data_IF_001499476656
#
_entry.id   IF_001499476656
#
_cell.length_a   1.000
_cell.length_b   1.000
_cell.length_c   1.000
_cell.angle_alpha   90.00
_cell.angle_beta   90.00
_cell.angle_gamma   90.00
#
_symmetry.space_group_name_H-M   'P 1'
#
loop_
_entity.id
_entity.type
_entity.pdbx_description
1 polymer ?
#
# COMPACT_ATOMS: atom_id res chain seq x y z
N UNK A 1 18.40 91.55 4.96
CA UNK A 1 19.24 91.11 5.90
C UNK A 1 18.89 89.83 6.48
N UNK A 2 17.84 89.11 5.86
CA UNK A 2 17.83 87.72 6.05
C UNK A 2 18.15 86.68 4.79
N UNK A 3 18.50 87.06 3.92
CA UNK A 3 18.70 86.69 2.31
C UNK A 3 20.48 86.46 3.00
N UNK A 4 21.57 87.24 3.11
CA UNK A 4 22.50 87.66 3.03
C UNK A 4 23.04 86.28 3.82
N UNK A 5 22.60 86.28 5.51
CA UNK A 5 22.80 84.83 6.45
C UNK A 5 22.40 83.84 5.87
N UNK A 6 22.01 83.35 4.50
CA UNK A 6 22.23 81.99 3.99
C UNK A 6 22.90 81.43 3.50
N UNK A 7 23.70 83.34 2.40
CA UNK A 7 24.54 82.64 1.42
C UNK A 7 25.73 82.37 2.41
N UNK A 8 25.94 82.48 3.19
CA UNK A 8 27.10 82.42 4.51
C UNK A 8 27.46 81.32 5.43
N UNK A 9 25.95 80.49 4.94
CA UNK A 9 25.60 79.35 5.59
C UNK A 9 25.83 78.14 4.36
N UNK A 10 25.70 78.18 3.44
CA UNK A 10 25.99 78.04 2.12
C UNK A 10 27.22 77.85 1.66
N UNK A 11 28.33 78.61 2.08
CA UNK A 11 29.48 78.83 1.45
C UNK A 11 30.73 77.51 2.18
N UNK A 12 29.89 76.98 3.65
CA UNK A 12 30.59 76.66 4.82
C UNK A 12 30.38 74.89 4.71
N UNK A 13 29.52 74.76 4.23
CA UNK A 13 29.38 73.18 3.78
C UNK A 13 29.57 72.73 2.53
N UNK A 14 30.52 73.02 2.11
CA UNK A 14 31.36 72.33 0.95
C UNK A 14 32.76 72.04 1.32
N UNK A 15 33.29 71.69 2.59
CA UNK A 15 34.61 71.23 3.09
C UNK A 15 34.14 70.23 4.18
N UNK A 16 33.97 69.28 4.00
CA UNK A 16 33.94 67.93 4.26
C UNK A 16 34.46 66.63 3.04
N UNK A 17 35.24 67.11 2.78
CA UNK A 17 35.53 65.96 2.24
C UNK A 17 36.19 65.00 3.26
N UNK A 18 35.56 63.83 3.30
CA UNK A 18 36.03 63.03 4.20
C UNK A 18 37.22 62.60 3.53
N UNK A 19 38.34 63.13 3.89
CA UNK A 19 40.09 62.16 3.89
C UNK A 19 39.41 61.08 4.33
N UNK A 20 39.64 59.71 3.54
CA UNK A 20 39.51 58.16 3.56
C UNK A 20 41.22 58.14 3.42
N UNK A 21 41.65 57.79 4.62
CA UNK A 21 42.90 57.46 4.50
C UNK A 21 43.13 56.30 3.90
N UNK A 22 44.49 55.79 2.98
CA UNK A 22 44.65 54.87 2.31
C UNK A 22 45.81 54.40 2.41
N UNK A 23 46.24 52.66 3.00
CA UNK A 23 47.92 52.13 3.08
C UNK A 23 48.12 52.00 2.15
N UNK A 24 49.63 52.75 2.13
CA UNK A 24 50.78 52.77 0.96
C UNK A 24 51.54 51.78 2.18
N UNK A 25 52.50 51.22 0.91
CA UNK A 25 53.40 50.34 1.23
C UNK A 25 54.76 51.17 1.12
N UNK A 26 55.66 51.03 1.59
CA UNK A 26 57.27 52.12 1.25
C UNK A 26 58.04 50.71 0.06
N UNK A 27 58.24 51.29 -1.27
CA UNK A 27 59.22 50.80 -1.91
C UNK A 27 60.49 49.94 -0.96
N UNK A 28 61.12 50.66 -0.47
CA UNK A 28 62.27 50.38 0.00
C UNK A 28 62.46 49.61 1.40
N UNK A 29 61.48 49.82 2.37
CA UNK A 29 61.20 49.11 3.31
C UNK A 29 60.39 48.06 3.83
N UNK A 30 59.47 48.05 2.55
CA UNK A 30 57.76 47.35 2.61
C UNK A 30 56.67 47.40 4.08
N UNK A 31 57.22 48.92 4.79
CA UNK A 31 56.69 48.96 5.74
C UNK A 31 55.06 49.62 5.55
N UNK A 32 54.17 49.27 5.58
CA UNK A 32 52.39 49.84 5.84
C UNK A 32 52.53 51.11 6.58
N UNK A 33 51.86 52.35 5.78
CA UNK A 33 51.79 53.27 6.77
C UNK A 33 50.49 53.98 5.87
N UNK A 34 49.69 54.20 7.01
CA UNK A 34 48.57 54.62 6.64
C UNK A 34 48.82 56.16 6.04
N UNK A 35 48.37 56.82 4.70
CA UNK A 35 48.58 58.33 4.11
C UNK A 35 47.42 58.63 3.91
N UNK A 36 46.83 59.95 3.80
CA UNK A 36 45.90 60.91 3.71
C UNK A 36 45.73 60.52 2.14
N UNK A 37 44.72 60.30 1.46
CA UNK A 37 44.12 60.76 0.02
C UNK A 37 44.63 62.34 -0.50
N UNK A 38 44.54 63.44 0.23
CA UNK A 38 45.29 64.29 0.14
C UNK A 38 46.87 64.60 -0.48
N UNK A 39 47.35 63.71 0.22
CA UNK A 39 48.92 63.39 -0.06
C UNK A 39 49.16 62.21 -1.24
N UNK A 40 47.88 61.90 -1.66
CA UNK A 40 48.18 61.26 -2.71
C UNK A 40 48.65 62.03 -4.47
N UNK A 41 49.52 61.36 -4.95
CA UNK A 41 50.35 61.97 -6.11
C UNK A 41 51.25 63.06 -5.68
N UNK A 42 51.65 62.92 -4.56
CA UNK A 42 52.81 63.91 -3.76
C UNK A 42 53.96 63.08 -3.43
N UNK A 43 55.06 63.67 -3.36
CA UNK A 43 56.32 63.34 -3.09
C UNK A 43 56.98 63.31 -2.03
N UNK A 44 57.50 62.37 -1.16
CA UNK A 44 57.93 62.44 0.43
C UNK A 44 59.11 61.74 0.87
N UNK A 45 60.11 61.83 2.22
CA UNK A 45 60.50 61.14 2.75
C UNK A 45 59.29 60.12 3.68
N UNK A 46 59.93 58.66 3.30
CA UNK A 46 58.72 57.68 4.20
C UNK A 46 59.28 58.12 5.04
N UNK A 47 58.44 58.19 5.80
CA UNK A 47 58.52 58.63 8.15
C UNK A 47 59.46 57.09 8.55
N UNK A 48 59.38 55.98 7.36
CA UNK A 48 60.52 55.09 8.34
C UNK A 48 61.74 54.82 7.99
N UNK A 49 62.47 54.88 6.90
CA UNK A 49 63.38 55.25 5.90
C UNK A 49 64.46 56.23 5.36
N UNK A 50 63.41 57.30 5.90
CA UNK A 50 64.10 58.11 5.18
C UNK A 50 63.92 58.56 3.15
N UNK A 51 64.00 57.82 2.83
CA UNK A 51 64.38 57.49 1.22
C UNK A 51 62.87 58.06 0.70
N UNK A 52 62.89 59.14 -0.24
CA UNK A 52 62.09 59.78 -1.15
C UNK A 52 61.01 58.59 -2.22
N UNK A 53 59.83 58.72 -1.56
CA UNK A 53 58.42 57.85 -2.16
C UNK A 53 57.66 58.61 -3.12
N UNK A 54 57.15 58.15 -3.73
CA UNK A 54 55.83 58.93 -4.60
C UNK A 54 54.51 58.28 -4.18
N UNK A 55 53.64 58.71 -3.44
CA UNK A 55 52.24 58.04 -3.10
C UNK A 55 51.67 58.07 -4.65
N UNK A 56 51.27 56.68 -5.27
CA UNK A 56 50.21 56.37 -6.40
C UNK A 56 49.27 57.75 -6.05
N UNK A 57 48.41 57.77 -7.22
CA UNK A 57 47.11 58.18 -6.90
C UNK A 57 46.04 56.86 -6.88
N UNK A 58 45.54 57.02 -5.83
CA UNK A 58 44.06 55.97 -6.49
C UNK A 58 43.56 56.02 -7.56
N UNK A 59 43.55 54.88 -8.08
CA UNK A 59 42.84 54.74 -9.28
C UNK A 59 41.82 54.96 -9.25
N UNK A 60 41.18 56.17 -10.15
CA UNK A 60 39.49 56.89 -10.17
C UNK A 60 39.09 55.85 -10.19
N UNK A 61 37.78 56.08 -9.32
CA UNK A 61 36.47 55.11 -9.17
C UNK A 61 36.11 54.81 -10.62
N UNK A 62 35.65 53.49 -11.54
CA UNK A 62 34.75 53.41 -12.83
C UNK A 62 33.77 54.28 -12.68
N UNK A 63 33.91 55.60 -13.66
CA UNK A 63 33.12 56.35 -14.06
C UNK A 63 31.87 55.36 -14.93
N UNK A 64 30.47 55.09 -13.65
CA UNK A 64 29.16 54.61 -13.92
C UNK A 64 28.81 55.77 -15.01
N UNK A 65 28.86 55.53 -16.73
CA UNK A 65 28.73 55.83 -17.90
C UNK A 65 29.55 54.93 -19.20
N UNK A 66 29.20 53.87 -19.22
CA UNK A 66 29.47 53.24 -21.02
C UNK A 66 28.13 51.89 -20.88
N UNK A 67 27.44 52.08 -21.46
CA UNK A 67 26.32 51.48 -21.28
C UNK A 67 27.16 49.94 -22.31
N UNK A 68 27.74 48.85 -22.07
CA UNK A 68 27.41 48.04 -22.82
C UNK A 68 27.01 47.93 -24.12
N UNK A 69 27.42 47.86 -25.21
CA UNK A 69 26.67 47.57 -26.66
C UNK A 69 26.22 46.09 -26.37
N UNK A 70 25.10 46.21 -26.85
CA UNK A 70 24.01 44.20 -26.49
C UNK A 70 24.43 43.48 -27.18
N UNK A 71 26.16 42.54 -26.67
CA UNK A 71 26.48 41.55 -26.75
C UNK A 71 25.26 40.45 -26.42
N UNK A 72 24.35 40.15 -27.14
CA UNK A 72 23.65 38.96 -26.17
C UNK A 72 24.61 37.90 -25.77
N UNK A 73 24.36 38.41 -24.46
CA UNK A 73 24.68 37.65 -23.14
C UNK A 73 23.24 36.37 -23.29
N UNK A 74 23.88 34.92 -24.46
CA UNK A 74 23.16 34.33 -23.97
C UNK A 74 23.32 33.46 -22.53
N UNK A 75 22.63 34.03 -21.18
CA UNK A 75 22.78 34.17 -20.04
C UNK A 75 22.03 32.60 -19.96
N UNK A 76 22.91 31.32 -20.56
CA UNK A 76 22.46 30.07 -20.12
C UNK A 76 22.83 29.73 -18.53
N UNK A 77 21.02 29.80 -18.70
CA UNK A 77 20.18 29.85 -17.08
C UNK A 77 20.31 28.56 -16.74
N UNK A 78 21.37 27.74 -16.32
CA UNK A 78 20.77 26.29 -16.21
C UNK A 78 19.53 25.85 -15.73
N UNK A 79 18.73 25.41 -16.43
CA UNK A 79 17.26 24.99 -16.63
C UNK A 79 17.35 23.94 -15.33
N UNK A 80 17.26 24.46 -14.41
CA UNK A 80 17.31 23.44 -12.92
C UNK A 80 16.88 22.22 -13.66
N UNK A 81 17.08 21.05 -13.29
CA UNK A 81 16.69 19.87 -13.79
C UNK A 81 15.26 19.43 -12.22
N UNK A 82 14.73 20.44 -11.99
CA UNK A 82 13.39 19.77 -11.06
C UNK A 82 12.58 19.11 -11.52
N UNK A 83 12.12 19.09 -12.66
CA UNK A 83 11.14 17.83 -12.94
C UNK A 83 11.89 16.57 -13.19
N UNK A 84 13.00 16.56 -13.01
CA UNK A 84 13.80 15.50 -12.80
C UNK A 84 14.34 14.70 -12.06
N UNK A 85 14.25 15.61 -10.37
CA UNK A 85 15.09 15.33 -9.60
C UNK A 85 13.34 14.78 -8.66
N UNK A 86 11.91 15.58 -9.36
CA UNK A 86 10.85 15.62 -8.88
C UNK A 86 10.45 14.14 -9.18
N UNK A 87 10.64 13.84 -10.62
CA UNK A 87 10.60 12.48 -11.26
C UNK A 87 11.18 11.02 -10.56
N UNK A 88 12.75 11.26 -10.23
CA UNK A 88 13.74 10.47 -9.52
C UNK A 88 12.90 10.37 -7.97
N UNK A 89 12.44 11.09 -7.47
CA UNK A 89 11.74 11.16 -6.17
C UNK A 89 10.43 10.15 -6.06
N UNK A 90 9.73 10.48 -7.21
CA UNK A 90 8.65 9.48 -7.04
C UNK A 90 8.35 8.29 -7.83
N UNK A 91 9.19 8.10 -8.53
CA UNK A 91 10.16 6.66 -8.63
C UNK A 91 10.33 6.16 -7.64
N UNK A 92 11.28 6.48 -6.98
CA UNK A 92 12.36 6.11 -5.42
C UNK A 92 10.43 6.10 -4.48
N UNK A 93 10.09 7.17 -4.41
CA UNK A 93 8.52 6.91 -3.52
C UNK A 93 7.85 5.57 -4.07
N UNK A 94 7.41 5.27 -5.73
CA UNK A 94 6.74 4.53 -5.68
C UNK A 94 7.24 2.99 -5.54
N UNK A 95 8.82 2.88 -6.00
CA UNK A 95 9.46 1.40 -5.60
C UNK A 95 9.42 1.09 -3.84
N UNK A 96 9.63 2.11 -2.80
CA UNK A 96 9.50 2.19 -1.26
C UNK A 96 8.32 1.77 -1.43
N UNK A 97 7.43 2.59 -1.65
CA UNK A 97 5.84 1.85 -1.66
C UNK A 97 5.72 0.07 -1.59
N UNK A 98 5.63 0.11 -2.90
CA UNK A 98 5.69 -1.33 -3.83
C UNK A 98 6.40 -2.03 -2.90
N UNK A 99 7.79 -1.63 -2.78
CA UNK A 99 8.34 -3.02 -1.24
C UNK A 99 7.94 -3.21 -0.38
N UNK A 100 7.41 -1.94 0.65
CA UNK A 100 6.55 -2.18 1.92
C UNK A 100 5.18 -3.08 1.64
N UNK A 101 4.14 -3.00 0.82
CA UNK A 101 3.33 -3.61 0.19
C UNK A 101 3.44 -5.01 0.08
N UNK A 102 4.05 -5.34 -0.97
CA UNK A 102 5.01 -6.74 -1.67
C UNK A 102 5.45 -7.82 -0.14
N UNK A 103 6.26 -6.73 1.08
CA UNK A 103 6.87 -7.38 2.62
C UNK A 103 5.27 -7.74 2.99
N UNK A 104 4.40 -6.84 3.14
CA UNK A 104 3.21 -7.01 4.00
C UNK A 104 2.47 -8.41 3.03
N UNK A 105 2.52 -8.60 2.56
CA UNK A 105 1.64 -9.19 1.52
C UNK A 105 1.89 -10.67 1.92
N UNK A 106 3.77 -11.13 1.68
CA UNK A 106 4.58 -12.07 2.26
C UNK A 106 4.34 -12.55 3.06
N UNK A 107 4.22 -11.54 4.32
CA UNK A 107 4.03 -11.87 5.51
C UNK A 107 2.66 -12.09 5.89
N UNK A 108 1.66 -11.59 5.28
CA UNK A 108 0.35 -11.40 6.22
C UNK A 108 -0.02 -12.73 5.30
N UNK A 109 0.39 -13.80 4.38
CA UNK A 109 -0.29 -14.97 3.38
C UNK A 109 -0.18 -15.90 4.26
N UNK A 110 1.12 -16.07 4.84
CA UNK A 110 0.75 -17.51 5.77
C UNK A 110 -0.49 -17.29 6.94
N UNK A 111 -0.32 -16.82 7.54
CA UNK A 111 -1.58 -15.98 8.35
C UNK A 111 -2.92 -16.25 8.11
N UNK A 112 -3.26 -15.25 6.55
CA UNK A 112 -4.64 -15.89 6.02
C UNK A 112 -4.69 -17.71 5.61
N UNK A 113 -3.62 -17.92 4.78
CA UNK A 113 -3.84 -19.38 5.18
C UNK A 113 -4.55 -20.23 6.15
N UNK A 114 -3.44 -20.28 7.21
CA UNK A 114 -4.26 -20.45 8.55
C UNK A 114 -5.86 -20.70 9.25
N UNK A 115 -5.95 -18.88 8.88
CA UNK A 115 -7.07 -18.38 9.41
C UNK A 115 -8.29 -19.18 8.16
N UNK A 116 -7.56 -19.01 6.77
CA UNK A 116 -8.95 -19.77 6.37
C UNK A 116 -9.13 -21.54 6.27
N UNK A 117 -7.71 -22.25 6.63
CA UNK A 117 -8.19 -23.74 6.95
C UNK A 117 -9.10 -23.67 8.11
N UNK A 118 -8.90 -22.72 9.36
CA UNK A 118 -9.38 -22.57 10.69
C UNK A 118 -10.81 -23.25 10.08
N UNK A 119 -11.41 -21.71 9.36
CA UNK A 119 -12.71 -21.45 9.20
C UNK A 119 -13.30 -22.22 8.20
N UNK A 120 -12.55 -23.15 7.56
CA UNK A 120 -13.19 -24.14 6.62
C UNK A 120 -13.33 -25.51 7.58
N UNK A 121 -12.64 -25.56 7.94
CA UNK A 121 -12.72 -26.52 9.50
C UNK A 121 -13.71 -26.74 10.16
N UNK A 122 -14.09 -25.21 10.84
CA UNK A 122 -15.11 -25.01 11.27
C UNK A 122 -16.61 -25.35 11.03
N UNK A 123 -16.64 -24.63 9.75
CA UNK A 123 -17.57 -24.77 8.94
C UNK A 123 -18.05 -25.90 8.58
N UNK A 124 -17.34 -26.74 7.91
CA UNK A 124 -16.76 -28.25 7.94
C UNK A 124 -17.89 -28.94 9.67
N UNK A 125 -17.03 -28.61 9.99
CA UNK A 125 -17.49 -29.11 11.51
C UNK A 125 -19.21 -29.01 11.68
N UNK A 126 -19.78 -27.77 11.46
CA UNK A 126 -21.02 -27.26 11.65
C UNK A 126 -22.30 -27.76 10.93
N UNK A 127 -21.22 -28.10 9.60
CA UNK A 127 -22.40 -28.94 8.78
C UNK A 127 -22.27 -30.61 9.18
N UNK A 128 -21.52 -31.19 9.37
CA UNK A 128 -21.33 -32.35 10.13
C UNK A 128 -22.54 -32.49 11.24
N UNK A 129 -22.21 -31.40 12.10
CA UNK A 129 -23.03 -31.53 13.23
C UNK A 129 -24.62 -30.88 12.82
N UNK A 130 -24.96 -30.52 11.87
CA UNK A 130 -26.32 -29.99 11.34
C UNK A 130 -26.87 -31.84 10.36
N UNK A 131 -26.18 -32.36 9.74
CA UNK A 131 -26.34 -33.72 9.55
C UNK A 131 -26.76 -34.84 10.65
N UNK A 132 -25.73 -34.53 11.77
CA UNK A 132 -25.94 -35.76 12.68
C UNK A 132 -27.41 -35.11 13.25
N UNK A 133 -27.77 -33.78 13.96
CA UNK A 133 -29.05 -33.66 13.98
C UNK A 133 -30.41 -33.69 13.33
N UNK A 134 -30.00 -33.73 11.76
CA UNK A 134 -30.71 -34.48 11.12
C UNK A 134 -31.75 -35.77 10.50
N UNK A 135 -30.22 -36.46 10.90
CA UNK A 135 -29.99 -37.80 11.46
C UNK A 135 -30.44 -38.93 12.62
N UNK A 136 -30.49 -37.89 13.42
CA UNK A 136 -31.04 -37.99 14.82
C UNK A 136 -32.63 -37.77 15.01
N UNK A 137 -33.13 -36.47 14.30
CA UNK A 137 -34.17 -36.11 14.04
C UNK A 137 -34.95 -37.15 12.90
N UNK A 138 -34.93 -37.70 12.22
CA UNK A 138 -35.08 -38.58 11.40
C UNK A 138 -35.17 -40.04 12.43
N UNK A 139 -34.15 -40.50 13.08
CA UNK A 139 -34.59 -41.98 13.48
C UNK A 139 -35.38 -41.73 14.98
N UNK A 140 -35.62 -40.16 15.51
CA UNK A 140 -36.67 -40.23 16.74
C UNK A 140 -37.87 -39.81 15.39
N UNK A 141 -38.34 -39.60 14.66
CA UNK A 141 -39.89 -39.52 14.01
C UNK A 141 -40.00 -41.41 13.31
N UNK A 142 -38.57 -41.73 12.31
CA UNK A 142 -39.36 -43.12 11.79
C UNK A 142 -39.07 -43.98 12.32
N UNK A 143 -38.29 -43.92 13.89
CA UNK A 143 -37.72 -44.99 14.59
C UNK A 143 -36.94 -45.50 13.91
N UNK A 144 -36.17 -45.20 13.28
CA UNK A 144 -34.80 -45.94 12.69
C UNK A 144 -33.87 -44.80 12.09
N UNK A 145 -32.71 -45.06 12.24
CA UNK A 145 -31.53 -44.08 11.04
C UNK A 145 -31.94 -44.77 9.34
N UNK A 146 -31.95 -43.41 8.55
CA UNK A 146 -32.27 -43.57 7.25
C UNK A 146 -31.26 -44.86 6.94
N UNK A 147 -31.63 -45.44 6.02
CA UNK A 147 -31.09 -46.80 4.46
C UNK A 147 -29.64 -45.81 4.04
N UNK A 148 -28.60 -46.21 3.92
CA UNK A 148 -27.98 -45.21 3.57
C UNK A 148 -28.12 -45.12 1.78
N UNK A 149 -28.64 -46.45 1.34
CA UNK A 149 -29.65 -46.75 -0.05
C UNK A 149 -30.59 -47.47 0.24
N UNK A 150 -31.71 -46.93 -0.60
CA UNK A 150 -33.43 -46.91 -0.67
C UNK A 150 -32.91 -47.92 -2.16
N UNK A 151 -33.56 -49.54 -2.23
CA UNK A 151 -33.55 -50.13 -3.25
C UNK A 151 -34.82 -50.43 -4.00
N UNK A 152 -35.39 -50.63 -5.33
CA UNK A 152 -36.01 -50.75 -5.69
C UNK A 152 -36.48 -52.79 -5.23
N UNK A 153 -37.37 -53.09 -5.90
CA UNK A 153 -37.58 -54.74 -5.86
C UNK A 153 -36.63 -55.29 -6.36
N UNK A 154 -36.38 -54.83 -7.75
CA UNK A 154 -35.53 -55.47 -8.35
C UNK A 154 -34.01 -54.80 -8.07
N UNK A 155 -33.47 -55.24 -6.66
CA UNK A 155 -32.36 -53.85 -6.42
C UNK A 155 -31.73 -53.08 -7.26
N UNK A 156 -32.36 -52.46 -7.71
CA UNK A 156 -31.96 -50.86 -8.21
C UNK A 156 -31.86 -50.01 -7.39
N UNK A 157 -30.57 -49.16 -7.20
CA UNK A 157 -31.07 -47.68 -6.09
C UNK A 157 -31.43 -46.73 -6.57
N UNK A 158 -32.31 -46.55 -5.98
CA UNK A 158 -33.26 -45.36 -6.05
C UNK A 158 -33.07 -44.36 -5.44
N UNK A 159 -32.52 -44.34 -3.96
CA UNK A 159 -32.57 -43.15 -3.42
C UNK A 159 -31.44 -43.10 -2.22
N UNK A 160 -30.77 -41.58 -2.60
CA UNK A 160 -29.74 -41.92 -1.02
C UNK A 160 -30.34 -41.35 0.36
N UNK A 161 -29.83 -41.93 1.41
CA UNK A 161 -30.11 -41.51 2.97
C UNK A 161 -30.28 -39.42 2.83
N UNK A 162 -29.22 -38.95 2.06
CA UNK A 162 -29.33 -37.50 1.65
C UNK A 162 -30.73 -36.54 1.48
N UNK A 163 -31.25 -37.37 0.64
CA UNK A 163 -32.75 -36.93 0.21
C UNK A 163 -33.92 -37.08 1.43
N UNK A 164 -33.68 -38.27 2.08
CA UNK A 164 -34.61 -38.84 3.28
C UNK A 164 -34.94 -38.05 4.44
N UNK A 165 -33.50 -36.86 4.75
CA UNK A 165 -33.35 -36.27 5.64
C UNK A 165 -33.47 -34.56 5.41
N UNK A 166 -33.74 -34.23 3.97
CA UNK A 166 -33.83 -33.43 3.55
C UNK A 166 -34.74 -32.42 4.34
N UNK A 167 -36.00 -32.68 4.95
CA UNK A 167 -37.17 -32.26 5.67
C UNK A 167 -36.40 -31.88 6.80
N UNK A 168 -35.67 -32.50 7.52
CA UNK A 168 -35.10 -32.47 8.93
C UNK A 168 -33.58 -30.98 8.62
N UNK A 169 -33.47 -30.75 7.64
CA UNK A 169 -32.73 -29.60 6.95
C UNK A 169 -32.83 -28.38 6.38
N UNK A 170 -34.40 -28.67 6.80
CA UNK A 170 -35.76 -26.97 6.25
C UNK A 170 -35.33 -26.81 4.82
N UNK A 171 -34.80 -28.00 4.20
CA UNK A 171 -34.70 -28.19 2.61
C UNK A 171 -36.63 -29.00 2.37
N UNK A 172 -37.72 -28.65 2.66
CA UNK A 172 -39.41 -28.88 2.22
C UNK A 172 -39.29 -29.27 1.21
N UNK A 173 -39.16 -27.71 0.23
CA UNK A 173 -39.44 -27.21 -1.39
C UNK A 173 -38.46 -28.19 -2.10
N UNK A 174 -37.37 -28.88 -2.04
CA UNK A 174 -36.17 -29.35 -2.70
C UNK A 174 -36.81 -31.05 -2.44
N UNK A 175 -37.55 -31.17 -1.39
CA UNK A 175 -37.96 -32.78 -0.88
C UNK A 175 -38.91 -32.51 -1.65
N UNK A 176 -40.09 -31.35 -2.28
CA UNK A 176 -41.45 -32.28 -2.45
C UNK A 176 -41.62 -31.62 -3.62
N UNK A 177 -40.16 -31.66 -4.72
CA UNK A 177 -39.93 -31.66 -6.14
C UNK A 177 -39.33 -32.91 -6.64
N UNK A 178 -39.00 -33.42 -5.60
CA UNK A 178 -37.94 -34.58 -6.16
C UNK A 178 -39.23 -35.78 -6.58
N UNK A 179 -38.75 -36.46 -7.07
CA UNK A 179 -39.70 -38.05 -7.34
C UNK A 179 -39.62 -39.29 -6.84
N UNK A 180 -39.85 -39.83 -5.87
CA UNK A 180 -39.55 -41.13 -5.50
C UNK A 180 -40.14 -42.32 -6.41
N UNK A 181 -40.68 -42.06 -7.03
CA UNK A 181 -40.79 -43.56 -8.07
C UNK A 181 -40.04 -43.42 -9.07
N UNK A 182 -38.83 -42.28 -9.29
CA UNK A 182 -37.76 -42.47 -9.87
C UNK A 182 -36.64 -42.61 -9.61
N UNK A 183 -35.67 -43.03 -10.33
CA UNK A 183 -34.45 -43.07 -9.79
C UNK A 183 -33.82 -41.43 -9.81
N UNK A 184 -32.51 -42.00 -8.79
CA UNK A 184 -31.89 -40.48 -8.63
C UNK A 184 -31.35 -39.67 -9.85
N UNK A 185 -30.94 -41.10 -10.59
CA UNK A 185 -30.22 -40.31 -12.01
C UNK A 185 -31.59 -40.10 -13.24
N UNK A 186 -33.02 -39.88 -13.37
CA UNK A 186 -33.60 -39.87 -13.73
C UNK A 186 -33.49 -37.85 -14.60
N UNK A 187 -34.54 -38.00 -15.45
CA UNK A 187 -34.28 -36.70 -15.95
C UNK A 187 -35.14 -35.65 -14.90
N UNK A 188 -36.06 -36.27 -14.64
CA UNK A 188 -36.93 -35.17 -13.18
C UNK A 188 -35.51 -35.39 -12.00
N UNK A 189 -35.29 -35.94 -11.41
CA UNK A 189 -34.25 -36.01 -10.46
C UNK A 189 -32.97 -35.42 -10.56
N UNK A 190 -32.52 -35.78 -11.78
CA UNK A 190 -31.05 -34.85 -12.06
C UNK A 190 -30.74 -33.45 -12.34
N UNK A 191 -32.08 -32.98 -12.83
CA UNK A 191 -32.26 -31.61 -12.65
C UNK A 191 -32.41 -31.34 -11.31
N UNK A 192 -32.73 -31.54 -10.23
CA UNK A 192 -32.23 -30.94 -9.10
C UNK A 192 -31.51 -30.75 -8.10
N UNK A 193 -29.99 -31.57 -9.03
CA UNK A 193 -28.65 -31.76 -8.79
C UNK A 193 -28.06 -30.10 -8.23
N UNK A 194 -28.88 -29.29 -9.40
CA UNK A 194 -28.49 -28.05 -9.22
C UNK A 194 -28.42 -27.08 -7.61
N UNK A 195 -29.46 -27.57 -7.43
CA UNK A 195 -30.30 -26.95 -6.30
C UNK A 195 -29.30 -28.09 -4.71
N UNK A 196 -28.59 -29.08 -4.91
CA UNK A 196 -28.28 -29.69 -3.92
C UNK A 196 -27.92 -28.87 -2.66
N UNK A 197 -28.33 -29.39 -1.25
CA UNK A 197 -27.84 -27.98 -0.16
C UNK A 197 -26.56 -27.91 0.39
N UNK A 198 -25.99 -26.69 0.59
CA UNK A 198 -24.35 -26.50 0.76
C UNK A 198 -24.53 -27.04 1.85
N UNK A 199 -25.19 -27.80 2.86
CA UNK A 199 -24.64 -28.36 3.87
C UNK A 199 -23.96 -29.89 3.63
N UNK A 200 -24.17 -30.32 2.37
CA UNK A 200 -23.25 -31.48 1.72
C UNK A 200 -22.10 -31.00 1.45
N UNK A 201 -21.81 -30.18 1.28
CA UNK A 201 -20.96 -29.85 0.78
C UNK A 201 -19.33 -29.26 1.51
N UNK A 202 -18.22 -29.70 1.59
CA UNK A 202 -17.50 -29.38 2.23
C UNK A 202 -16.58 -27.65 1.66
N UNK A 203 -16.66 -27.33 2.83
CA UNK A 203 -15.78 -25.51 2.57
C UNK A 203 -14.73 -25.54 1.79
N UNK A 204 -13.79 -26.84 1.94
CA UNK A 204 -12.46 -26.63 2.05
C UNK A 204 -12.44 -27.91 0.66
N UNK A 205 -13.80 -28.00 0.06
CA UNK A 205 -13.40 -28.97 -1.43
C UNK A 205 -13.22 -27.83 -2.44
N UNK A 206 -12.45 -27.53 -3.00
CA UNK A 206 -12.43 -26.26 -3.68
C UNK A 206 -13.39 -25.94 -4.98
N UNK A 207 -13.69 -25.37 -5.10
CA UNK A 207 -14.70 -24.59 -6.43
C UNK A 207 -14.67 -24.58 -7.25
N UNK A 208 -13.93 -25.87 -7.69
CA UNK A 208 -12.82 -25.97 -9.21
C UNK A 208 -14.60 -27.07 -10.33
N UNK A 209 -15.42 -27.70 -9.54
CA UNK A 209 -16.35 -28.62 -10.39
C UNK A 209 -17.90 -28.14 -10.63
N UNK A 210 -18.29 -27.86 -11.27
CA UNK A 210 -19.43 -27.34 -12.14
C UNK A 210 -20.76 -27.82 -11.28
N UNK A 211 -20.43 -29.33 -10.57
CA UNK A 211 -21.35 -30.01 -9.52
C UNK A 211 -21.04 -29.59 -8.32
N UNK A 212 -21.88 -29.89 -7.64
CA UNK A 212 -21.53 -29.57 -6.26
C UNK A 212 -21.72 -31.13 -5.64
N UNK A 213 -20.30 -31.28 -6.00
CA UNK A 213 -20.32 -32.57 -5.03
C UNK A 213 -20.42 -32.84 -3.77
N UNK A 214 -21.39 -34.11 -3.40
CA UNK A 214 -21.58 -34.15 -1.93
C UNK A 214 -20.30 -34.85 -1.38
N UNK A 215 -19.50 -33.86 -0.07
CA UNK A 215 -18.44 -34.35 0.19
C UNK A 215 -18.63 -34.98 1.78
N UNK A 216 -20.09 -35.32 2.56
CA UNK A 216 -19.57 -36.31 3.58
C UNK A 216 -20.25 -37.62 3.10
N UNK A 217 -20.16 -38.49 3.75
CA UNK A 217 -20.39 -40.15 3.58
C UNK A 217 -20.88 -41.00 4.38
N UNK A 218 -21.82 -41.42 4.38
CA UNK A 218 -21.68 -42.69 5.78
C UNK A 218 -20.77 -43.74 5.62
N UNK A 219 -20.50 -44.04 7.08
CA UNK A 219 -19.40 -44.76 7.11
C UNK A 219 -20.33 -46.09 7.34
N UNK A 220 -20.34 -47.21 6.65
CA UNK A 220 -21.60 -48.56 6.61
C UNK A 220 -20.66 -49.80 6.48
N UNK A 221 -20.65 -50.53 8.21
CA UNK A 221 -20.22 -52.03 8.20
C UNK A 221 -21.12 -52.46 8.99
N UNK A 222 -20.64 -53.51 9.64
CA UNK A 222 -21.04 -54.42 10.64
C UNK A 222 -20.27 -53.51 12.07
N UNK A 223 -20.89 -53.46 13.14
CA UNK A 223 -20.71 -52.35 14.05
C UNK A 223 -20.71 -50.77 13.98
N UNK A 224 -21.57 -50.63 13.02
CA UNK A 224 -21.40 -49.04 12.56
C UNK A 224 -22.67 -48.73 12.81
N UNK A 225 -23.33 -47.49 13.23
CA UNK A 225 -25.19 -46.58 13.21
C UNK A 225 -25.60 -47.41 11.49
N UNK A 226 -24.38 -47.89 10.48
CA UNK A 226 -25.65 -48.66 9.42
C UNK A 226 -24.74 -49.89 9.22
N UNK A 227 -25.50 -50.89 9.88
CA UNK A 227 -25.15 -52.16 9.60
C UNK A 227 -25.71 -52.78 8.43
N UNK A 228 -25.49 -53.81 7.64
CA UNK A 228 -25.97 -54.37 6.56
C UNK A 228 -26.71 -55.08 6.73
N UNK A 229 -27.14 -55.38 8.54
CA UNK A 229 -28.03 -56.53 8.50
C UNK A 229 -29.77 -56.06 8.88
N UNK A 230 -29.96 -54.65 8.15
CA UNK A 230 -31.34 -53.84 8.63
C UNK A 230 -31.09 -51.93 9.30
N UNK A 231 -32.00 -51.19 9.28
CA UNK A 231 -31.64 -50.25 10.30
C UNK A 231 -31.85 -50.61 11.57
N UNK A 232 -30.89 -49.51 12.12
CA UNK A 232 -30.79 -49.88 13.69
C UNK A 232 -31.48 -48.38 14.10
N UNK A 233 -32.17 -48.68 15.42
CA UNK A 233 -33.01 -47.17 16.02
C UNK A 233 -31.76 -46.74 17.59
N UNK A 234 -32.49 -45.79 17.67
CA UNK A 234 -31.33 -44.65 18.14
C UNK A 234 -31.02 -45.49 19.70
N UNK A 235 -32.21 -46.43 20.11
CA UNK A 235 -31.99 -46.95 21.37
C UNK A 235 -31.48 -48.23 21.06
N UNK A 236 -31.07 -48.70 20.19
CA UNK A 236 -29.96 -49.66 19.83
C UNK A 236 -28.26 -49.49 19.98
N UNK A 237 -27.90 -48.34 20.04
CA UNK A 237 -26.80 -47.47 20.47
C UNK A 237 -26.71 -47.57 21.46
N UNK A 238 -26.14 -48.30 22.42
CA UNK A 238 -25.23 -48.67 23.71
C UNK A 238 -24.13 -48.15 23.21
#
# INVERSE_FOLDING_TARGET
MLVDAIAEFSSNQRRLRIDMPFYFTCPYCFKKTLVDDSLAGQQGACANCAKQITIPEPPAKPQAGTKPVGGKYLSSQPRSPMFAIWAVKLVGLVLCLGLVVSVAVFMLKPIYVVMKQRRDRTACMNNLQRIAMALNSYADRYGSYPPPVVYDSAGKPMHSWRVLILPELDEESLYSQYNFDEPWDSVNNARLFASCPKVYTSPGAGSGTIFQHSSYVLVTGDKTIFPKAGPLARGDIS
#
